data_IF_653954274727
#
_entry.id   IF_653954274727
#
_cell.length_a   1.000
_cell.length_b   1.000
_cell.length_c   1.000
_cell.angle_alpha   90.00
_cell.angle_beta   90.00
_cell.angle_gamma   90.00
#
_symmetry.space_group_name_H-M   'P 1'
#
loop_
_entity.id
_entity.type
_entity.pdbx_description
1 polymer ?
#
# COMPACT_ATOMS: atom_id res chain seq x y z
N UNK A 1 -0.04 -10.71 20.46
CA UNK A 1 -0.79 -10.15 18.90
C UNK A 1 0.26 -9.30 18.07
N UNK A 2 0.09 -8.94 16.78
CA UNK A 2 0.54 -7.85 16.42
C UNK A 2 -0.77 -6.95 15.93
N UNK A 3 -0.19 -5.83 16.22
CA UNK A 3 -1.34 -4.46 16.03
C UNK A 3 -0.86 -4.03 14.70
N UNK A 4 -1.50 -4.13 13.67
CA UNK A 4 -1.61 -3.38 12.35
C UNK A 4 -2.53 -2.48 12.17
N UNK A 5 -1.89 -0.95 11.52
CA UNK A 5 -2.27 -0.42 10.78
C UNK A 5 -2.67 -0.13 9.44
N UNK A 6 -4.41 0.20 8.81
CA UNK A 6 -4.74 -0.39 7.59
C UNK A 6 -4.98 0.89 7.03
N UNK A 7 -4.24 1.19 5.42
CA UNK A 7 -4.58 1.89 4.54
C UNK A 7 -4.81 1.40 3.40
N UNK A 8 -6.13 2.04 2.84
CA UNK A 8 -6.95 1.52 1.88
C UNK A 8 -6.48 2.58 0.80
N UNK A 9 -6.11 1.15 -0.85
CA UNK A 9 -5.49 2.32 -1.99
C UNK A 9 -7.18 2.82 -2.41
N UNK A 10 -6.79 4.19 -2.42
CA UNK A 10 -8.22 4.88 -2.84
C UNK A 10 -8.53 4.65 -4.49
N UNK A 11 -9.59 4.53 -4.78
CA UNK A 11 -10.02 3.81 -6.17
C UNK A 11 -9.39 4.12 -7.65
N UNK A 12 -8.92 5.64 -7.49
CA UNK A 12 -8.53 6.13 -8.67
C UNK A 12 -6.73 5.52 -8.97
N UNK A 13 -5.88 4.90 -8.15
CA UNK A 13 -5.00 4.10 -7.78
C UNK A 13 -4.91 2.64 -8.04
N UNK A 14 -6.34 2.02 -7.72
CA UNK A 14 -6.43 0.75 -7.89
C UNK A 14 -6.07 -0.17 -9.14
N UNK A 15 -6.73 0.49 -10.17
CA UNK A 15 -6.40 -0.04 -11.54
C UNK A 15 -5.48 0.05 -12.24
N UNK A 16 -4.84 1.13 -12.03
CA UNK A 16 -3.24 1.22 -12.04
C UNK A 16 -2.23 0.47 -11.15
N UNK A 17 -2.79 0.26 -10.07
CA UNK A 17 -1.47 -1.08 -9.02
C UNK A 17 -2.06 -2.65 -9.89
N UNK A 18 -3.09 -2.67 -10.53
CA UNK A 18 -3.66 -3.94 -10.82
C UNK A 18 -3.08 -4.46 -12.27
N UNK A 19 -2.66 -3.44 -12.62
CA UNK A 19 -2.31 -3.79 -14.17
C UNK A 19 -0.91 -3.83 -14.17
N UNK A 20 -0.31 -3.13 -13.41
CA UNK A 20 1.27 -3.42 -12.94
C UNK A 20 1.61 -4.42 -12.78
N UNK A 21 2.77 -5.13 -13.51
CA UNK A 21 3.44 -6.21 -13.93
C UNK A 21 4.49 -6.25 -12.07
N UNK A 22 4.35 -7.56 -11.29
CA UNK A 22 4.85 -7.47 -10.55
C UNK A 22 6.56 -6.89 -10.05
N UNK A 23 6.89 -6.30 -8.94
CA UNK A 23 8.49 -6.18 -9.22
C UNK A 23 9.34 -6.73 -8.44
N UNK A 24 10.46 -6.83 -8.64
CA UNK A 24 11.82 -7.46 -7.44
C UNK A 24 11.83 -6.14 -6.37
N UNK A 25 11.38 -6.87 -5.25
CA UNK A 25 11.69 -5.77 -3.87
C UNK A 25 10.52 -5.18 -3.55
N UNK A 26 10.46 -4.46 -2.42
CA UNK A 26 9.51 -3.73 -1.98
C UNK A 26 8.76 -2.93 -2.47
N UNK A 27 7.59 -3.18 -2.76
CA UNK A 27 6.51 -2.01 -3.46
C UNK A 27 6.84 -0.46 -2.70
N UNK A 28 7.20 0.12 -3.57
CA UNK A 28 6.77 1.49 -3.44
C UNK A 28 5.44 2.13 -3.23
N UNK A 29 5.06 2.89 -1.84
CA UNK A 29 4.16 3.05 -1.25
C UNK A 29 3.82 4.38 -1.42
N UNK A 30 2.94 5.42 -1.57
CA UNK A 30 2.92 7.28 -1.34
C UNK A 30 1.59 7.17 -0.63
N UNK A 31 1.79 7.60 0.68
CA UNK A 31 0.63 7.78 1.69
C UNK A 31 -0.27 8.29 1.49
N UNK A 32 0.08 9.54 0.47
CA UNK A 32 -1.27 10.33 -0.24
C UNK A 32 -2.71 9.85 -1.21
N UNK A 33 -1.81 8.23 -1.79
CA UNK A 33 -2.76 8.19 -2.64
C UNK A 33 -3.60 6.56 -1.60
N UNK A 34 -3.47 6.73 -0.17
CA UNK A 34 -4.13 5.73 0.86
C UNK A 34 -4.92 6.34 1.98
N UNK A 35 -6.47 6.03 1.95
CA UNK A 35 -6.69 6.34 3.41
C UNK A 35 -6.65 5.51 4.57
N UNK A 36 -6.22 6.02 5.38
CA UNK A 36 -6.54 5.38 6.93
C UNK A 36 -8.18 5.05 7.16
N UNK A 37 -7.91 3.84 7.63
CA UNK A 37 -9.07 3.28 8.53
C UNK A 37 -8.53 2.51 9.84
N UNK A 38 -7.75 3.28 10.49
CA UNK A 38 -7.53 2.93 11.71
C UNK A 38 -6.05 1.50 12.16
N UNK A 39 -6.58 0.77 12.76
CA UNK A 39 -6.47 -0.43 13.78
C UNK A 39 -6.58 -1.21 13.94
N UNK A 40 -5.77 -2.73 13.43
CA UNK A 40 -6.77 -4.17 14.11
C UNK A 40 -5.63 -4.77 14.59
N UNK A 41 -5.77 -5.38 15.94
CA UNK A 41 -4.93 -7.16 16.10
C UNK A 41 -5.23 -7.80 15.43
N UNK A 42 -4.11 -8.18 14.90
CA UNK A 42 -4.14 -9.86 14.99
C UNK A 42 -2.82 -10.66 15.05
N UNK A 43 -3.14 -11.95 14.88
CA UNK A 43 -1.82 -13.13 14.96
C UNK A 43 -0.62 -12.85 13.53
N UNK A 44 -1.23 -12.73 12.16
CA UNK A 44 -0.61 -12.27 11.14
C UNK A 44 -1.69 -11.52 9.88
N UNK A 45 -0.82 -10.84 9.01
CA UNK A 45 -1.40 -10.12 8.28
C UNK A 45 -2.39 -10.81 7.30
N UNK A 46 -2.36 -12.22 7.34
CA UNK A 46 -3.63 -13.07 6.41
C UNK A 46 -4.64 -13.12 7.35
N UNK A 47 -4.07 -13.14 8.90
CA UNK A 47 -5.77 -12.92 9.94
C UNK A 47 -6.43 -11.60 9.91
N UNK A 48 -5.11 -11.08 9.86
CA UNK A 48 -5.87 -9.20 9.45
C UNK A 48 -7.35 -9.29 8.47
N UNK A 49 -6.14 -9.55 7.44
CA UNK A 49 -7.15 -9.41 6.07
C UNK A 49 -8.37 -10.21 6.18
N UNK A 50 -8.24 -11.75 6.53
CA UNK A 50 -9.44 -12.48 7.20
C UNK A 50 -10.57 -11.51 7.83
N UNK A 51 -10.32 -10.90 9.07
CA UNK A 51 -11.25 -10.34 9.44
C UNK A 51 -11.68 -8.61 8.97
N UNK A 52 -10.59 -8.57 8.35
CA UNK A 52 -11.15 -7.16 7.32
C UNK A 52 -12.23 -7.62 5.88
N UNK A 53 -12.09 -8.72 5.68
CA UNK A 53 -12.81 -9.22 4.90
C UNK A 53 -14.17 -9.98 5.10
N UNK A 54 -14.45 -10.61 6.53
CA UNK A 54 -15.76 -11.04 7.11
C UNK A 54 -16.51 -9.89 8.08
N UNK A 55 -15.67 -9.20 9.27
CA UNK A 55 -16.01 -8.84 10.39
C UNK A 55 -16.07 -7.48 9.61
N UNK A 56 -15.47 -6.62 8.95
CA UNK A 56 -15.47 -5.45 8.39
C UNK A 56 -17.03 -4.65 8.01
N UNK A 57 -17.42 -3.94 9.08
CA UNK A 57 -19.27 -3.86 9.27
C UNK A 57 -19.41 -2.73 7.88
N UNK A 58 -19.30 -2.63 6.85
CA UNK A 58 -19.85 -2.17 6.12
C UNK A 58 -18.92 -0.62 6.06
N UNK A 59 -17.67 -0.65 6.12
CA UNK A 59 -17.16 0.12 7.05
C UNK A 59 -17.01 1.40 6.58
N UNK A 60 -17.92 2.34 6.16
CA UNK A 60 -18.47 3.76 5.93
C UNK A 60 -18.51 3.70 3.86
N UNK A 61 -18.81 2.37 3.61
CA UNK A 61 -19.47 2.39 2.42
C UNK A 61 -17.82 1.90 1.29
N UNK A 62 -16.84 1.78 1.99
CA UNK A 62 -15.50 1.31 1.41
C UNK A 62 -15.68 -0.04 1.16
N UNK A 63 -15.14 -0.43 -0.51
CA UNK A 63 -14.83 -1.99 -0.75
C UNK A 63 -13.82 -2.73 0.53
N UNK A 64 -13.98 -3.88 0.49
CA UNK A 64 -13.17 -4.64 1.20
C UNK A 64 -11.78 -4.36 0.64
N UNK A 65 -11.49 -4.90 1.75
CA UNK A 65 -9.65 -4.63 1.97
C UNK A 65 -8.99 -5.95 0.91
N UNK A 66 -8.16 -5.85 0.35
CA UNK A 66 -7.61 -6.82 -0.47
C UNK A 66 -6.66 -6.26 -1.60
N UNK A 67 -6.33 -6.15 -3.58
CA UNK A 67 -5.46 -5.95 -4.03
C UNK A 67 -4.79 -4.57 -3.74
N UNK A 68 -3.77 -4.13 -3.94
CA UNK A 68 -3.06 -2.72 -3.25
C UNK A 68 -3.38 -2.09 -2.20
N UNK A 69 -4.23 -2.57 -1.20
CA UNK A 69 -4.12 -2.31 0.18
C UNK A 69 -2.86 -2.49 0.80
N UNK A 70 -2.72 -1.78 2.11
CA UNK A 70 -1.19 -1.96 3.05
C UNK A 70 -1.58 -2.23 4.29
N UNK A 71 -1.37 -3.23 4.67
CA UNK A 71 -1.25 -3.25 6.81
C UNK A 71 0.28 -2.68 6.45
N UNK A 72 0.11 -2.07 7.91
CA UNK A 72 1.82 -1.65 8.13
C UNK A 72 2.02 -2.13 10.21
N UNK A 73 2.98 -3.00 10.14
CA UNK A 73 3.13 -3.18 11.55
C UNK A 73 4.14 -2.64 12.13
N UNK A 74 5.75 -3.29 13.31
CA UNK A 74 6.57 -3.11 13.98
C UNK A 74 7.39 -3.32 12.79
N UNK A 75 7.20 -3.87 12.38
CA UNK A 75 8.08 -4.70 11.00
C UNK A 75 8.48 -4.25 9.71
N UNK A 76 7.57 -3.32 9.75
CA UNK A 76 7.29 -2.94 8.38
C UNK A 76 5.72 -2.67 7.43
N UNK A 77 5.65 -1.97 6.15
CA UNK A 77 4.57 -2.20 5.56
C UNK A 77 4.45 -3.59 4.90
N UNK A 78 3.06 -3.91 4.19
CA UNK A 78 3.10 -5.03 3.58
C UNK A 78 2.05 -4.34 2.47
N UNK A 79 1.96 -4.71 1.55
CA UNK A 79 0.66 -4.85 0.53
C UNK A 79 0.18 -5.51 -0.20
N UNK A 80 -1.28 -5.97 -0.23
CA UNK A 80 -1.55 -7.03 -0.68
C UNK A 80 -1.63 -7.35 -1.83
N UNK A 81 -1.68 -8.54 -2.61
CA UNK A 81 -1.35 -9.03 -3.62
C UNK A 81 -2.77 -10.23 -3.69
N UNK A 82 -3.19 -10.30 -5.22
CA UNK A 82 -3.46 -11.63 -5.68
C UNK A 82 -3.02 -13.32 -4.82
N UNK A 83 -1.92 -13.26 -4.77
CA UNK A 83 -1.22 -14.33 -4.11
C UNK A 83 -0.76 -14.19 -2.53
N UNK A 84 -0.65 -12.88 -2.08
CA UNK A 84 -1.02 -12.66 -0.40
C UNK A 84 -0.16 -11.96 0.00
N UNK A 85 0.89 -11.16 0.83
CA UNK A 85 1.08 -10.17 1.18
C UNK A 85 3.11 -10.02 0.68
N UNK A 86 3.10 -8.69 0.16
CA UNK A 86 4.56 -8.53 -0.13
C UNK A 86 5.28 -7.48 0.64
N UNK A 87 6.57 -7.21 1.11
CA UNK A 87 6.60 -5.98 1.40
C UNK A 87 6.81 -4.91 0.59
N UNK A 88 6.20 -3.56 1.50
CA UNK A 88 5.92 -1.95 0.95
C UNK A 88 6.96 -1.59 1.19
N UNK A 89 7.38 -0.02 0.83
CA UNK A 89 8.22 0.88 1.35
C UNK A 89 7.67 2.40 1.32
N UNK A 90 7.43 3.30 2.15
CA UNK A 90 6.38 4.66 2.10
C UNK A 90 7.86 5.26 1.61
N UNK A 91 7.30 5.99 0.28
CA UNK A 91 8.22 6.91 -0.37
C UNK A 91 7.34 8.23 -0.24
N UNK A 92 8.11 8.89 0.91
CA UNK A 92 7.84 10.48 0.75
C UNK A 92 8.40 11.06 -0.59
N UNK A 93 7.30 11.85 -1.22
CA UNK A 93 7.91 11.95 -3.11
C UNK A 93 7.86 13.50 -2.18
N UNK A 94 8.58 14.34 -1.15
CA UNK A 94 9.53 15.47 -1.43
C UNK A 94 10.68 15.73 -1.77
N UNK A 95 10.80 15.74 -3.20
CA UNK A 95 11.90 15.81 -3.92
C UNK A 95 11.72 15.84 -5.25
N UNK A 96 11.11 17.34 -6.19
CA UNK A 96 11.10 17.49 -7.23
C UNK A 96 12.57 17.05 -7.77
N UNK A 97 12.67 15.62 -8.71
CA UNK A 97 14.11 15.75 -9.06
C UNK A 97 14.22 16.92 -10.29
N UNK A 98 15.05 17.58 -10.34
CA UNK A 98 15.10 18.59 -11.07
C UNK A 98 15.97 18.09 -12.00
N UNK A 99 15.32 18.11 -13.92
CA UNK A 99 16.32 17.28 -14.63
C UNK A 99 17.45 16.87 -15.02
N UNK A 100 18.02 15.71 -14.75
CA UNK A 100 19.36 15.32 -15.89
C UNK A 100 19.74 16.06 -16.56
N UNK A 101 19.24 17.08 -17.18
CA UNK A 101 19.72 17.77 -18.36
C UNK A 101 21.28 18.88 -17.83
N UNK A 102 22.46 18.10 -17.63
CA UNK A 102 23.80 19.03 -17.64
C UNK A 102 24.44 17.88 -18.79
N UNK A 103 23.98 17.19 -19.75
CA UNK A 103 24.76 16.76 -20.81
C UNK A 103 24.25 17.75 -22.23
N UNK A 104 25.39 18.31 -22.60
CA UNK A 104 24.79 18.95 -23.99
C UNK A 104 24.50 20.53 -24.11
N UNK A 105 24.99 21.28 -23.69
CA UNK A 105 25.16 22.45 -24.41
C UNK A 105 26.71 22.66 -24.70
N UNK A 106 27.12 22.57 -26.06
CA UNK A 106 27.12 23.68 -26.72
C UNK A 106 28.44 24.19 -25.99
N UNK A 107 29.73 24.46 -26.67
CA UNK A 107 30.03 24.40 -28.16
C UNK A 107 32.14 24.50 -27.80
#
# INVERSE_FOLDING_TARGET
MTRFRIYWLGDAHLETFREKPPRNGPEPVRIKHYEDGGEIEAVSPYDAWLRLQGDAPERNGRRPFGVGDVLEAEDGAQICRYWGFEAAAWIDVEKKEAPAEALQALS
#
